data_IF_675425054556
#
_entry.id   IF_675425054556
#
_cell.length_a   1.000
_cell.length_b   1.000
_cell.length_c   1.000
_cell.angle_alpha   90.00
_cell.angle_beta   90.00
_cell.angle_gamma   90.00
#
_symmetry.space_group_name_H-M   'P 1'
#
loop_
_entity.id
_entity.type
_entity.pdbx_description
1 polymer ?
#
# COMPACT_ATOMS: atom_id res chain seq x y z
N UNK A 1 3.89 8.20 -44.72
CA UNK A 1 4.43 7.80 -43.17
C UNK A 1 4.32 9.29 -42.72
N UNK A 2 3.21 9.27 -41.56
CA UNK A 2 3.28 10.43 -41.04
C UNK A 2 4.15 10.13 -39.41
N UNK A 3 5.76 10.29 -39.45
CA UNK A 3 6.41 10.51 -38.27
C UNK A 3 6.02 11.57 -37.32
N UNK A 4 4.52 10.71 -36.37
CA UNK A 4 4.49 11.51 -35.32
C UNK A 4 6.06 11.75 -34.36
N UNK A 5 6.64 12.70 -34.01
CA UNK A 5 7.58 13.25 -33.31
C UNK A 5 6.25 13.22 -31.97
N UNK A 6 6.39 12.52 -31.44
CA UNK A 6 5.92 12.76 -30.10
C UNK A 6 7.40 14.05 -29.03
N UNK A 7 6.67 15.52 -28.74
CA UNK A 7 7.50 15.96 -28.35
C UNK A 7 7.95 15.07 -27.14
N UNK A 8 8.85 15.09 -26.85
CA UNK A 8 9.47 15.01 -25.55
C UNK A 8 9.43 15.54 -24.69
N UNK A 9 9.05 15.89 -22.84
CA UNK A 9 9.61 16.92 -22.58
C UNK A 9 10.93 16.76 -22.16
N UNK A 10 11.15 18.23 -21.61
CA UNK A 10 12.13 18.37 -21.21
C UNK A 10 13.16 17.89 -20.71
N UNK A 11 14.76 17.72 -21.05
CA UNK A 11 15.25 17.01 -19.90
C UNK A 11 15.59 17.26 -18.38
N UNK A 12 15.25 16.19 -17.60
CA UNK A 12 15.84 16.84 -16.49
C UNK A 12 17.01 16.02 -16.20
N UNK A 13 17.86 17.37 -15.37
CA UNK A 13 19.40 17.31 -15.31
C UNK A 13 19.78 17.01 -13.70
N UNK A 14 20.49 16.25 -13.73
CA UNK A 14 20.72 15.90 -12.21
C UNK A 14 19.86 15.06 -11.70
N UNK A 15 19.21 14.32 -12.15
CA UNK A 15 18.07 13.05 -11.76
C UNK A 15 18.97 12.07 -10.81
N UNK A 16 18.65 11.73 -9.92
CA UNK A 16 19.20 10.78 -9.24
C UNK A 16 18.26 9.74 -8.85
N UNK A 17 18.44 8.15 -8.47
CA UNK A 17 16.85 7.61 -8.33
C UNK A 17 16.82 7.63 -7.09
N UNK A 18 15.39 7.75 -6.78
CA UNK A 18 15.09 7.69 -5.50
C UNK A 18 15.61 6.45 -4.48
N UNK A 19 15.25 6.22 -3.36
CA UNK A 19 15.79 5.07 -2.64
C UNK A 19 14.23 3.89 -2.38
N UNK A 20 14.08 3.01 -2.39
CA UNK A 20 13.92 1.86 -2.91
C UNK A 20 12.74 1.78 -1.27
N UNK A 21 11.09 1.56 -1.35
CA UNK A 21 10.39 1.82 -0.13
C UNK A 21 10.43 1.08 0.76
N UNK A 22 11.07 -0.86 0.20
CA UNK A 22 11.43 -1.71 1.47
C UNK A 22 11.32 -1.26 2.53
N UNK A 23 11.18 -1.78 4.26
CA UNK A 23 11.35 -1.21 5.53
C UNK A 23 11.15 0.34 5.79
N UNK A 24 10.32 0.61 4.86
CA UNK A 24 9.69 2.44 5.20
C UNK A 24 8.64 2.12 6.03
N UNK A 25 8.49 3.31 7.23
CA UNK A 25 7.91 3.55 8.02
C UNK A 25 7.22 4.81 7.86
N UNK A 26 5.51 5.36 7.80
CA UNK A 26 5.29 6.68 7.79
C UNK A 26 4.63 6.71 8.67
N UNK A 27 4.39 8.18 9.18
CA UNK A 27 4.31 8.82 10.15
C UNK A 27 3.39 9.62 10.46
N UNK A 28 1.83 9.38 10.46
CA UNK A 28 0.81 10.49 10.58
C UNK A 28 0.62 10.98 11.59
N UNK A 29 -1.16 11.70 11.50
CA UNK A 29 -1.89 12.36 12.82
C UNK A 29 -2.63 11.29 13.39
N UNK A 30 -3.35 10.63 12.21
CA UNK A 30 -4.28 9.82 13.16
C UNK A 30 -3.69 7.96 12.33
N UNK A 31 -3.31 7.99 11.50
CA UNK A 31 -2.29 7.11 10.98
C UNK A 31 -1.20 6.79 11.16
N UNK A 32 -0.17 5.59 11.01
CA UNK A 32 1.21 4.93 10.82
C UNK A 32 0.99 3.65 9.85
N UNK A 33 1.91 4.14 8.66
CA UNK A 33 2.11 2.99 7.91
C UNK A 33 3.29 2.19 8.30
N UNK A 34 3.23 0.94 8.47
CA UNK A 34 4.51 0.00 9.12
C UNK A 34 4.60 -0.97 7.72
N UNK A 35 5.79 -1.49 7.73
CA UNK A 35 5.65 -2.65 6.73
C UNK A 35 4.79 -3.65 7.46
N UNK A 36 4.19 -4.60 6.41
CA UNK A 36 3.02 -5.86 6.63
C UNK A 36 3.69 -6.93 7.35
N UNK A 37 3.58 -7.30 8.79
CA UNK A 37 3.83 -8.34 8.96
C UNK A 37 2.38 -9.23 9.22
N UNK A 38 2.66 -10.88 9.30
CA UNK A 38 1.87 -11.86 9.33
C UNK A 38 1.64 -12.31 10.97
N UNK A 39 2.66 -11.68 11.62
CA UNK A 39 2.51 -11.91 12.96
C UNK A 39 1.62 -10.92 13.70
N UNK A 40 2.14 -9.17 13.61
CA UNK A 40 1.74 -8.45 13.78
C UNK A 40 0.30 -8.02 13.52
N UNK A 41 0.06 -7.82 12.51
CA UNK A 41 -1.55 -7.85 11.39
C UNK A 41 -2.49 -8.73 11.35
N UNK A 42 -1.78 -9.86 10.74
CA UNK A 42 -2.60 -10.65 10.06
C UNK A 42 -4.12 -10.49 10.92
N UNK A 43 -4.24 -11.40 12.25
CA UNK A 43 -5.33 -11.20 12.99
C UNK A 43 -6.40 -10.86 12.69
N UNK A 44 -5.69 -9.33 13.77
CA UNK A 44 -6.27 -7.72 13.38
C UNK A 44 -6.95 -7.53 11.95
N UNK A 45 -6.19 -7.51 11.14
CA UNK A 45 -6.60 -7.37 9.87
C UNK A 45 -7.50 -8.40 9.47
N UNK A 46 -7.56 -9.48 9.34
CA UNK A 46 -8.35 -10.35 8.89
C UNK A 46 -9.93 -10.28 9.71
N UNK A 47 -10.15 -9.84 11.31
CA UNK A 47 -10.98 -9.58 11.99
C UNK A 47 -11.50 -8.34 11.54
N UNK A 48 -11.25 -6.87 11.25
CA UNK A 48 -11.93 -5.71 10.43
C UNK A 48 -11.93 -6.05 9.29
N UNK A 49 -10.97 -7.15 8.62
CA UNK A 49 -11.92 -7.37 6.94
C UNK A 49 -13.29 -8.28 7.25
N UNK A 50 -13.78 -8.71 8.25
CA UNK A 50 -14.77 -9.93 8.38
C UNK A 50 -15.97 -8.70 8.50
N UNK A 51 -15.90 -7.65 8.56
CA UNK A 51 -17.02 -6.56 8.64
C UNK A 51 -17.94 -6.48 7.43
N UNK A 52 -17.06 -6.46 6.23
CA UNK A 52 -17.33 -6.89 5.01
C UNK A 52 -17.84 -8.04 4.57
N UNK A 53 -19.07 -8.37 4.84
CA UNK A 53 -19.78 -9.68 5.05
C UNK A 53 -20.22 -10.06 3.15
N UNK A 54 -20.22 -9.53 2.58
CA UNK A 54 -20.43 -9.79 1.01
C UNK A 54 -19.31 -9.64 0.00
N UNK A 55 -17.86 -9.80 0.93
CA UNK A 55 -16.82 -9.76 -0.26
C UNK A 55 -16.44 -8.42 -1.15
N UNK A 56 -17.26 -7.65 -0.48
CA UNK A 56 -17.00 -6.78 -2.17
C UNK A 56 -16.09 -6.28 -2.44
N UNK A 57 -15.27 -5.80 -1.21
CA UNK A 57 -13.67 -4.87 -1.09
C UNK A 57 -13.01 -5.60 -1.83
N UNK A 58 -13.37 -6.87 -2.45
CA UNK A 58 -12.50 -7.91 -2.91
C UNK A 58 -12.49 -8.17 -4.41
N UNK A 59 -13.66 -7.63 -4.91
CA UNK A 59 -13.89 -7.47 -6.24
C UNK A 59 -13.13 -6.99 -7.39
N UNK A 60 -12.41 -6.02 -6.70
CA UNK A 60 -11.06 -5.43 -7.76
C UNK A 60 -9.79 -6.22 -8.06
N UNK A 61 -8.96 -6.93 -6.73
CA UNK A 61 -8.16 -7.66 -6.42
C UNK A 61 -8.09 -9.08 -6.85
N UNK A 62 -6.85 -9.67 -7.37
CA UNK A 62 -6.56 -10.96 -7.62
C UNK A 62 -6.40 -12.05 -6.31
N UNK A 63 -6.81 -11.50 -5.66
CA UNK A 63 -6.87 -12.49 -4.24
C UNK A 63 -8.10 -12.15 -3.22
N UNK A 64 -7.96 -12.76 -2.34
CA UNK A 64 -9.47 -13.08 -1.61
C UNK A 64 -10.90 -13.11 -1.96
N UNK A 65 -12.09 -12.74 -1.28
CA UNK A 65 -11.73 -13.04 0.17
C UNK A 65 -11.29 -13.90 1.03
N UNK A 66 -10.76 -14.63 1.76
CA UNK A 66 -10.39 -15.32 2.80
C UNK A 66 -10.90 -16.09 3.39
N UNK A 67 -11.34 -17.54 3.37
CA UNK A 67 -12.79 -17.88 3.95
C UNK A 67 -12.06 -18.34 5.82
N UNK A 68 -10.98 -18.43 5.90
CA UNK A 68 -10.15 -18.20 7.65
C UNK A 68 -9.03 -17.41 8.11
N UNK A 69 -8.44 -17.65 9.01
CA UNK A 69 -7.66 -16.83 9.52
C UNK A 69 -6.25 -17.28 9.56
N UNK A 70 -6.51 -18.91 9.07
CA UNK A 70 -5.42 -19.27 8.44
C UNK A 70 -4.81 -19.33 7.17
N UNK A 71 -5.47 -19.17 5.97
CA UNK A 71 -5.44 -18.92 4.93
C UNK A 71 -4.81 -17.47 4.67
N UNK A 72 -5.73 -16.43 5.23
CA UNK A 72 -5.21 -14.65 5.57
C UNK A 72 -3.43 -14.63 5.65
N UNK A 73 -3.19 -15.27 6.71
CA UNK A 73 -2.16 -15.50 7.62
C UNK A 73 -1.17 -15.82 6.95
N UNK A 74 -1.27 -17.22 6.05
CA UNK A 74 -1.02 -17.70 4.61
C UNK A 74 -0.36 -16.64 3.55
N UNK A 75 -1.03 -15.88 3.43
CA UNK A 75 -1.23 -15.01 2.19
C UNK A 75 0.06 -13.36 3.19
N UNK A 76 -0.34 -12.92 4.16
CA UNK A 76 0.48 -11.99 4.46
C UNK A 76 1.45 -12.26 4.89
N UNK A 77 2.08 -13.66 5.17
CA UNK A 77 3.72 -14.06 5.36
C UNK A 77 3.83 -14.35 3.90
N UNK A 78 3.22 -14.64 2.61
CA UNK A 78 4.18 -15.15 1.47
C UNK A 78 4.26 -13.53 0.94
N UNK A 79 3.39 -12.37 1.39
CA UNK A 79 3.96 -10.81 0.30
C UNK A 79 4.35 -10.17 1.06
N UNK A 80 4.79 -10.30 2.78
CA UNK A 80 5.85 -9.42 3.93
C UNK A 80 7.42 -9.83 3.19
N UNK A 81 7.63 -8.34 3.02
CA UNK A 81 8.89 -8.31 2.86
C UNK A 81 9.59 -8.54 2.03
N UNK A 82 8.18 -8.47 0.67
CA UNK A 82 9.27 -8.24 -0.94
C UNK A 82 9.99 -7.28 -1.60
N UNK A 83 10.31 -7.16 -2.24
CA UNK A 83 11.03 -6.02 -2.76
C UNK A 83 9.73 -5.32 -3.69
N UNK A 84 8.70 -5.60 -4.34
CA UNK A 84 7.66 -5.62 -5.04
C UNK A 84 6.54 -6.47 -5.28
N UNK A 85 5.20 -6.41 -5.07
CA UNK A 85 5.12 -5.18 -4.44
C UNK A 85 5.63 -5.33 -2.90
N UNK A 86 5.78 -3.57 -2.16
CA UNK A 86 5.55 -3.42 -0.73
C UNK A 86 4.67 -2.97 -0.28
N UNK A 87 3.96 -4.03 0.67
CA UNK A 87 2.61 -3.85 1.23
C UNK A 87 3.28 -2.95 2.62
N UNK A 88 2.31 -2.15 3.16
CA UNK A 88 2.26 -1.38 4.02
C UNK A 88 1.17 -1.67 5.21
N UNK A 89 1.29 -1.93 6.29
CA UNK A 89 -0.19 -2.27 7.10
C UNK A 89 -0.49 -0.95 7.72
N UNK A 90 -2.16 -0.59 7.47
CA UNK A 90 -2.21 0.98 8.08
C UNK A 90 -2.92 1.25 9.67
N UNK A 91 -2.23 1.81 10.33
CA UNK A 91 -2.33 1.18 11.57
C UNK A 91 -3.05 2.45 12.05
N UNK A 92 -4.53 2.40 13.01
CA UNK A 92 -4.94 3.05 13.50
C UNK A 92 -4.35 3.71 14.65
N UNK A 93 -4.20 4.98 14.64
CA UNK A 93 -3.50 5.73 16.12
C UNK A 93 -4.66 5.36 17.81
N UNK A 94 -5.47 5.38 17.09
CA UNK A 94 -5.95 6.02 18.52
C UNK A 94 -6.83 4.20 18.70
N UNK A 95 -6.82 3.34 17.76
CA UNK A 95 -6.62 1.66 18.64
C UNK A 95 -5.92 1.24 18.69
N UNK A 96 -5.06 1.66 18.11
CA UNK A 96 -3.33 0.58 17.81
C UNK A 96 -3.43 -0.78 16.61
N UNK A 97 -4.56 -0.56 15.88
CA UNK A 97 -4.86 -1.39 14.92
C UNK A 97 -4.95 -1.10 13.41
N UNK A 98 -4.15 -1.79 13.30
CA UNK A 98 -4.24 -2.58 11.35
C UNK A 98 -5.76 -2.54 10.81
N UNK A 99 -6.46 -1.67 9.89
CA UNK A 99 -7.51 -1.11 9.60
C UNK A 99 -7.24 -1.61 8.34
N UNK A 100 -5.55 -1.79 7.46
CA UNK A 100 -5.93 -2.27 6.08
C UNK A 100 -5.16 -2.29 5.46
N UNK A 101 -4.23 -2.55 4.02
CA UNK A 101 -3.08 -2.21 3.84
C UNK A 101 -3.11 -1.82 2.28
N UNK A 102 -2.10 -1.00 2.10
CA UNK A 102 -1.79 -0.97 0.78
C UNK A 102 -0.02 -1.20 0.36
N UNK A 103 0.35 -1.11 -1.18
CA UNK A 103 1.45 -1.26 -1.34
C UNK A 103 1.85 -0.17 -2.31
N UNK A 104 3.23 -0.29 -2.36
CA UNK A 104 4.11 0.26 -3.94
C UNK A 104 4.30 -0.94 -4.11
N UNK A 105 3.92 -0.71 -6.07
CA UNK A 105 4.11 -1.77 -7.02
C UNK A 105 5.00 -1.10 -8.38
N UNK A 106 5.33 -1.94 -9.10
CA UNK A 106 5.81 -1.33 -10.06
C UNK A 106 6.93 -0.42 -9.68
N UNK A 107 7.82 -1.06 -8.83
CA UNK A 107 8.72 -0.09 -8.62
C UNK A 107 9.69 0.49 -8.95
N UNK A 108 10.37 1.29 -9.86
CA UNK A 108 11.15 1.50 -10.72
C UNK A 108 12.51 2.55 -10.70
N UNK A 109 13.03 2.64 -9.45
CA UNK A 109 14.04 4.04 -9.02
C UNK A 109 14.40 4.30 -10.16
N UNK A 110 15.54 3.50 -11.55
CA UNK A 110 16.25 4.03 -12.00
C UNK A 110 15.20 5.34 -13.31
N UNK A 111 13.87 4.76 -13.40
CA UNK A 111 13.06 5.61 -14.30
C UNK A 111 12.03 6.41 -13.43
N UNK A 112 12.55 7.01 -11.87
CA UNK A 112 11.47 7.74 -11.45
C UNK A 112 10.05 7.46 -10.71
N UNK A 113 9.87 5.97 -11.63
CA UNK A 113 8.10 5.39 -11.10
C UNK A 113 7.73 4.89 -10.29
N UNK A 114 7.05 4.99 -9.60
CA UNK A 114 6.41 4.27 -8.46
C UNK A 114 4.58 4.27 -9.07
N UNK A 115 3.94 2.90 -8.42
CA UNK A 115 2.67 2.94 -8.39
C UNK A 115 1.92 2.53 -6.81
N UNK A 116 0.95 3.44 -6.45
CA UNK A 116 0.13 2.94 -5.13
C UNK A 116 -1.01 2.64 -5.66
N UNK A 117 -1.08 0.88 -5.07
CA UNK A 117 -2.20 -0.09 -5.63
C UNK A 117 -2.26 -1.12 -4.54
N UNK A 118 -2.88 -2.28 -4.90
CA UNK A 118 -3.06 -3.36 -4.04
C UNK A 118 -3.92 -2.63 -3.10
N UNK A 119 -4.65 -1.93 -3.11
CA UNK A 119 -5.34 -1.28 -1.42
C UNK A 119 -6.39 -1.81 -1.44
N UNK A 120 -6.24 -2.37 -0.04
CA UNK A 120 -7.74 -3.19 0.81
C UNK A 120 -8.02 -2.30 1.95
N UNK A 121 -9.16 -1.43 1.88
CA UNK A 121 -9.33 -0.91 3.09
C UNK A 121 -10.64 -2.02 3.92
N UNK A 122 -10.14 -2.35 4.95
CA UNK A 122 -11.25 -2.76 6.00
C UNK A 122 -12.80 -1.52 6.33
N UNK A 123 -14.04 -1.73 6.10
CA UNK A 123 -15.06 -1.15 6.48
C UNK A 123 -15.06 -0.30 7.41
N UNK A 124 -14.29 -0.48 8.10
CA UNK A 124 -13.63 0.69 9.63
C UNK A 124 -12.29 1.58 9.31
N UNK A 125 -11.98 1.29 7.94
CA UNK A 125 -11.13 2.36 7.67
C UNK A 125 -11.63 3.19 6.28
N UNK A 126 -12.70 2.51 5.50
CA UNK A 126 -13.56 3.34 4.42
C UNK A 126 -13.99 4.37 4.78
N UNK A 127 -13.96 5.75 4.04
CA UNK A 127 -14.54 7.22 3.69
C UNK A 127 -13.92 7.86 4.84
N UNK A 128 -12.78 7.39 5.33
CA UNK A 128 -12.30 7.96 6.78
C UNK A 128 -11.10 9.31 6.45
N UNK A 129 -11.01 9.82 7.40
CA UNK A 129 -10.01 10.89 7.49
C UNK A 129 -8.88 10.14 7.41
N UNK A 130 -8.45 8.86 7.91
CA UNK A 130 -7.63 8.34 8.07
C UNK A 130 -7.04 7.39 7.12
N UNK A 131 -8.02 7.32 6.03
CA UNK A 131 -7.95 6.28 4.97
C UNK A 131 -7.27 7.45 3.66
N UNK A 132 -7.70 8.84 3.93
CA UNK A 132 -7.45 10.06 3.09
C UNK A 132 -5.73 10.62 3.47
N UNK A 133 -5.29 10.13 4.72
CA UNK A 133 -4.50 10.45 5.50
C UNK A 133 -3.44 9.81 5.19
N UNK A 134 -3.39 8.25 5.05
CA UNK A 134 -3.15 6.84 4.19
C UNK A 134 -2.29 7.42 3.04
N UNK A 135 -3.16 7.66 2.04
CA UNK A 135 -3.18 8.05 0.59
C UNK A 135 -2.40 9.02 0.36
N UNK A 136 -2.23 9.92 1.32
CA UNK A 136 -1.44 11.26 1.42
C UNK A 136 0.00 10.84 1.58
N UNK A 137 0.07 9.98 3.08
CA UNK A 137 1.54 9.90 3.46
C UNK A 137 2.34 9.11 2.36
N UNK A 138 1.13 8.39 1.41
CA UNK A 138 2.08 7.34 0.53
C UNK A 138 2.91 7.70 -0.57
N UNK A 139 1.54 9.20 -1.03
CA UNK A 139 2.27 10.39 -2.33
C UNK A 139 3.19 11.37 -1.79
N UNK A 140 3.43 11.71 -0.45
CA UNK A 140 4.09 12.60 0.04
C UNK A 140 5.57 11.88 -0.18
N UNK A 141 5.78 10.54 0.87
CA UNK A 141 6.81 9.80 0.71
C UNK A 141 7.30 9.74 -1.36
N UNK A 142 6.70 9.17 -1.72
CA UNK A 142 7.27 8.90 -3.27
C UNK A 142 7.70 10.37 -4.25
N UNK A 143 7.20 11.57 -3.72
CA UNK A 143 7.11 12.97 -4.26
C UNK A 143 9.24 13.43 -3.22
N UNK A 144 9.39 13.28 -1.95
CA UNK A 144 9.75 13.90 -1.11
C UNK A 144 11.07 12.70 -0.79
N UNK A 145 11.00 11.27 -1.12
CA UNK A 145 11.99 10.99 -1.27
C UNK A 145 13.03 10.84 -2.59
N UNK A 146 12.63 11.31 -3.55
CA UNK A 146 13.22 11.76 -4.26
C UNK A 146 13.53 13.08 -5.12
#
# INVERSE_FOLDING_TARGET
>A
MKNTHMELGPLVADFKPPPHPKGISLDGKLVQLVPMEAEEHAEALFEANQLDTEGTNWAYLPYGPFADLKSYHSWVRENQGLEDPVFLAIVEKESGRPLGIASYLRIHPAEGSIEVGHIHFSPLLQRTTSATESMFLMMQWAFEAG
#
